data_IF_859071012619
#
_entry.id   IF_859071012619
#
_cell.length_a   1.000
_cell.length_b   1.000
_cell.length_c   1.000
_cell.angle_alpha   90.00
_cell.angle_beta   90.00
_cell.angle_gamma   90.00
#
_symmetry.space_group_name_H-M   'P 1'
#
loop_
_entity.id
_entity.type
_entity.pdbx_description
1 polymer ?
#
# COMPACT_ATOMS: atom_id res chain seq x y z
N UNK A 1 18.08 -2.24 -0.39
CA UNK A 1 17.32 -1.48 0.68
C UNK A 1 18.12 0.01 0.79
N UNK A 2 17.66 1.15 1.13
CA UNK A 2 18.54 2.41 0.78
C UNK A 2 19.71 2.46 2.13
N UNK A 3 20.81 2.01 1.61
CA UNK A 3 21.81 2.22 2.83
C UNK A 3 22.57 3.94 2.47
N UNK A 4 22.56 4.14 3.84
CA UNK A 4 22.82 5.59 3.80
C UNK A 4 24.13 5.64 4.65
N UNK A 5 25.22 6.36 4.34
CA UNK A 5 26.47 6.29 5.56
C UNK A 5 26.24 6.49 6.22
N UNK A 6 26.65 5.99 7.66
CA UNK A 6 25.96 6.49 9.07
C UNK A 6 24.88 5.94 9.92
N UNK A 7 24.05 5.31 8.86
CA UNK A 7 22.61 4.74 9.51
C UNK A 7 22.68 3.38 9.12
N UNK A 8 22.83 2.88 10.45
CA UNK A 8 22.48 0.96 10.82
C UNK A 8 21.48 1.35 10.75
N UNK A 9 20.49 0.29 9.47
CA UNK A 9 19.06 -0.10 9.81
C UNK A 9 18.88 -1.81 10.12
N UNK A 10 18.74 -2.05 11.62
CA UNK A 10 18.17 -3.40 12.10
C UNK A 10 16.94 -3.53 11.92
N UNK A 11 16.71 -4.81 11.02
CA UNK A 11 15.52 -4.37 10.24
C UNK A 11 14.06 -5.24 11.27
N UNK A 12 14.67 -6.34 12.16
CA UNK A 12 14.30 -6.38 13.76
C UNK A 12 13.80 -5.44 14.73
N UNK A 13 14.64 -4.20 14.96
CA UNK A 13 14.36 -3.71 15.61
C UNK A 13 13.77 -2.38 14.97
N UNK A 14 13.52 -2.18 13.72
CA UNK A 14 13.13 -1.08 13.37
C UNK A 14 11.42 -0.99 12.86
N UNK A 15 10.60 -0.12 13.55
CA UNK A 15 9.14 -0.26 12.87
C UNK A 15 9.04 0.45 11.83
N UNK A 16 8.13 -0.47 10.61
CA UNK A 16 8.01 0.50 9.50
C UNK A 16 6.35 0.75 9.54
N UNK A 17 6.02 2.15 8.72
CA UNK A 17 4.77 2.75 8.53
C UNK A 17 4.40 2.55 7.65
N UNK A 18 3.28 1.83 6.76
CA UNK A 18 3.28 2.24 5.24
C UNK A 18 1.75 3.06 5.49
N UNK A 19 1.72 3.48 4.19
CA UNK A 19 -0.09 4.40 3.79
C UNK A 19 -0.32 2.99 3.12
N UNK A 20 -1.90 2.57 3.12
CA UNK A 20 -2.26 1.91 2.38
C UNK A 20 -3.06 2.29 1.85
N UNK A 21 -3.45 2.28 -0.05
CA UNK A 21 -4.81 3.13 -0.31
C UNK A 21 -6.10 1.90 -0.87
N UNK A 22 -6.92 1.76 -0.20
CA UNK A 22 -8.05 1.39 -0.43
C UNK A 22 -8.86 1.94 -1.67
N UNK A 23 -8.97 1.24 -2.37
CA UNK A 23 -9.70 2.18 -3.82
C UNK A 23 -10.95 1.53 -3.57
N UNK A 24 -12.25 2.31 -4.00
CA UNK A 24 -13.96 2.04 -3.91
C UNK A 24 -14.31 2.79 -5.27
N UNK A 25 -15.22 2.41 -5.83
CA UNK A 25 -15.40 3.06 -7.04
C UNK A 25 -16.84 4.06 -6.23
N UNK A 26 -17.06 5.10 -7.01
CA UNK A 26 -17.67 6.23 -6.49
C UNK A 26 -18.96 6.76 -7.55
N UNK A 27 -20.21 6.62 -7.43
CA UNK A 27 -21.30 7.12 -7.94
C UNK A 27 -20.35 8.69 -8.33
N UNK A 28 -20.53 9.14 -9.76
CA UNK A 28 -20.14 10.39 -10.29
C UNK A 28 -19.50 10.43 -11.60
N UNK A 29 -19.17 12.08 -11.88
CA UNK A 29 -17.92 12.05 -12.75
C UNK A 29 -16.99 11.57 -12.45
N UNK A 30 -16.14 10.49 -13.68
CA UNK A 30 -15.16 10.27 -13.53
C UNK A 30 -15.28 8.89 -14.74
N UNK A 31 -14.78 7.33 -13.99
CA UNK A 31 -14.78 6.60 -15.52
C UNK A 31 -15.93 6.10 -15.62
N UNK A 32 -16.31 5.04 -16.33
CA UNK A 32 -17.33 4.10 -16.34
C UNK A 32 -17.65 3.16 -15.57
N UNK A 33 -18.53 3.44 -14.67
CA UNK A 33 -18.87 2.55 -13.12
C UNK A 33 -18.60 1.23 -13.02
N UNK A 34 -18.21 0.56 -14.54
CA UNK A 34 -17.55 -0.90 -15.08
C UNK A 34 -16.27 -1.26 -14.78
N UNK A 35 -15.12 0.19 -15.39
CA UNK A 35 -14.35 0.25 -15.33
C UNK A 35 -13.59 0.70 -14.05
N UNK A 36 -14.72 1.32 -13.10
CA UNK A 36 -13.83 2.01 -11.81
C UNK A 36 -14.08 0.42 -11.19
N UNK A 37 -14.97 -0.68 -11.07
CA UNK A 37 -15.13 -1.67 -10.53
C UNK A 37 -14.03 -2.80 -11.20
N UNK A 38 -13.15 -2.67 -11.95
CA UNK A 38 -12.00 -3.61 -12.85
C UNK A 38 -11.51 -3.39 -11.76
N UNK A 39 -10.92 -2.06 -11.93
CA UNK A 39 -10.06 -1.02 -11.51
C UNK A 39 -9.20 -1.57 -9.80
N UNK A 40 -10.72 -1.09 -9.28
CA UNK A 40 -10.68 -1.44 -7.98
C UNK A 40 -10.71 -2.90 -7.21
N UNK A 41 -11.01 -3.84 -8.30
CA UNK A 41 -10.80 -5.29 -8.28
C UNK A 41 -9.27 -5.34 -8.12
N UNK A 42 -8.84 -4.94 -9.24
CA UNK A 42 -7.12 -5.10 -9.72
C UNK A 42 -6.13 -4.58 -8.73
N UNK A 43 -6.45 -3.66 -7.96
CA UNK A 43 -6.10 -2.61 -6.86
C UNK A 43 -6.30 -3.19 -5.54
N UNK A 44 -7.07 -4.33 -5.51
CA UNK A 44 -7.34 -4.95 -4.27
C UNK A 44 -6.52 -6.08 -4.06
N UNK A 45 -6.11 -6.79 -5.41
CA UNK A 45 -5.38 -7.80 -5.70
C UNK A 45 -3.88 -7.65 -5.79
N UNK A 46 -3.18 -6.36 -6.17
CA UNK A 46 -2.08 -5.94 -6.43
C UNK A 46 -1.26 -6.59 -5.17
N UNK A 47 0.21 -6.77 -5.02
CA UNK A 47 1.25 -7.21 -3.93
C UNK A 47 1.24 -5.86 -3.54
N UNK A 48 1.30 -5.76 -2.11
CA UNK A 48 2.03 -4.70 -1.23
C UNK A 48 3.63 -3.95 -1.04
N UNK A 49 3.79 -3.13 -0.86
CA UNK A 49 5.05 -2.68 -0.60
C UNK A 49 5.98 -3.17 -0.05
N UNK A 50 5.23 -3.81 1.42
CA UNK A 50 5.99 -4.41 2.49
C UNK A 50 6.31 -5.91 2.03
N UNK A 51 5.53 -6.64 1.76
CA UNK A 51 5.90 -8.10 0.40
C UNK A 51 7.05 -7.47 -0.39
N UNK A 52 6.74 -6.84 -1.68
CA UNK A 52 8.00 -6.04 -2.51
C UNK A 52 9.39 -5.69 -1.67
N UNK A 53 9.56 -5.07 -0.65
CA UNK A 53 10.42 -4.98 0.26
C UNK A 53 10.82 -5.93 1.65
N UNK A 54 10.12 -7.08 1.21
CA UNK A 54 10.40 -8.40 2.11
C UNK A 54 10.51 -8.01 3.54
N UNK A 55 9.82 -7.03 4.14
CA UNK A 55 9.72 -6.64 5.37
C UNK A 55 9.19 -7.81 6.35
N UNK A 56 9.49 -7.94 7.62
CA UNK A 56 9.29 -8.47 8.66
C UNK A 56 7.59 -7.85 9.04
N UNK A 57 6.74 -8.62 8.99
CA UNK A 57 5.51 -8.67 8.80
C UNK A 57 4.99 -8.31 10.60
N UNK A 58 5.68 -8.72 11.43
CA UNK A 58 5.24 -8.32 13.12
C UNK A 58 6.16 -7.10 13.02
N UNK A 59 6.49 -6.07 12.27
CA UNK A 59 7.14 -4.86 12.10
C UNK A 59 6.81 -3.88 11.38
N UNK A 60 5.49 -4.38 10.39
CA UNK A 60 4.79 -3.67 9.45
C UNK A 60 3.92 -2.99 10.34
N UNK A 61 3.46 -1.79 10.57
CA UNK A 61 2.05 -0.87 10.93
C UNK A 61 1.27 -0.45 9.05
N UNK A 62 0.33 -1.30 8.51
CA UNK A 62 -0.20 -0.05 7.46
C UNK A 62 -1.14 0.82 7.91
N UNK A 63 -1.41 1.94 7.34
CA UNK A 63 -2.67 3.20 7.79
C UNK A 63 -3.39 2.82 6.64
N UNK A 64 -5.09 2.64 6.26
CA UNK A 64 -5.91 2.15 5.62
C UNK A 64 -6.40 3.62 5.14
N UNK A 65 -6.56 4.10 4.05
CA UNK A 65 -6.98 5.08 3.94
C UNK A 65 -7.92 5.16 2.43
N UNK A 66 -9.40 5.42 2.55
CA UNK A 66 -10.20 5.45 1.60
C UNK A 66 -10.12 6.24 0.38
N UNK A 67 -9.79 5.70 -1.24
CA UNK A 67 -9.72 6.97 -2.37
C UNK A 67 -10.75 6.16 -2.58
N UNK A 68 -12.03 7.28 -3.02
CA UNK A 68 -12.96 7.51 -4.45
C UNK A 68 -12.36 7.71 -5.42
N UNK A 69 -13.19 6.98 -6.91
CA UNK A 69 -12.59 7.19 -8.19
C UNK A 69 -13.95 6.96 -8.96
#
# INVERSE_FOLDING_TARGET
MCEHPGLEFEPLKTSYFLSREIIVSSPGEGMAQWRERIFAAMARNAGTAAEYFNLPANRVLELGTRIGI
#
